data_IF_603674608899
#
_entry.id   IF_603674608899
#
_cell.length_a   1.000
_cell.length_b   1.000
_cell.length_c   1.000
_cell.angle_alpha   90.00
_cell.angle_beta   90.00
_cell.angle_gamma   90.00
#
_symmetry.space_group_name_H-M   'P 1'
#
loop_
_entity.id
_entity.type
_entity.pdbx_description
1 polymer ?
#
# COMPACT_ATOMS: atom_id res chain seq x y z
N UNK A 1 5.82 31.25 -46.16
CA UNK A 1 4.62 31.99 -46.91
C UNK A 1 3.24 31.80 -45.96
N UNK A 2 2.61 32.58 -45.46
CA UNK A 2 1.29 32.73 -44.92
C UNK A 2 1.36 32.10 -43.36
N UNK A 3 1.47 33.23 -42.59
CA UNK A 3 0.72 33.72 -40.84
C UNK A 3 -0.77 34.51 -41.23
N UNK A 4 -1.74 34.91 -40.62
CA UNK A 4 -2.41 33.89 -39.52
C UNK A 4 -3.67 34.14 -39.49
N UNK A 5 -4.57 33.67 -38.29
CA UNK A 5 -5.51 34.46 -37.34
C UNK A 5 -5.77 34.36 -35.98
N UNK A 6 -5.74 35.76 -35.66
CA UNK A 6 -6.26 35.93 -34.81
C UNK A 6 -7.86 36.17 -34.31
N UNK A 7 -8.36 35.72 -33.15
CA UNK A 7 -9.55 36.47 -32.77
C UNK A 7 -9.87 36.45 -31.80
N UNK A 8 -9.94 37.63 -31.13
CA UNK A 8 -10.01 38.55 -29.56
C UNK A 8 -11.98 38.40 -29.74
N UNK A 9 -12.50 38.23 -28.69
CA UNK A 9 -14.14 39.18 -28.12
C UNK A 9 -13.83 38.97 -26.99
N UNK A 10 -13.53 39.52 -26.08
CA UNK A 10 -15.15 40.81 -25.74
C UNK A 10 -15.48 40.67 -24.22
N UNK A 11 -15.41 41.33 -23.32
CA UNK A 11 -15.44 41.42 -22.14
C UNK A 11 -16.94 42.12 -22.18
N UNK A 12 -17.74 41.55 -21.01
CA UNK A 12 -18.77 42.18 -20.79
C UNK A 12 -19.31 42.24 -19.25
N UNK A 13 -18.72 43.87 -18.96
CA UNK A 13 -18.77 43.80 -18.16
C UNK A 13 -21.14 44.29 -17.37
N UNK A 14 -21.72 43.93 -16.55
CA UNK A 14 -23.10 44.45 -15.88
C UNK A 14 -22.68 44.65 -15.06
N UNK A 15 -23.22 46.17 -14.41
CA UNK A 15 -23.14 46.74 -13.50
C UNK A 15 -24.85 46.97 -13.09
N UNK A 16 -25.15 47.07 -11.42
CA UNK A 16 -26.03 47.80 -11.28
C UNK A 16 -27.55 46.70 -10.73
N UNK A 17 -28.03 47.10 -9.58
CA UNK A 17 -28.72 47.93 -8.88
C UNK A 17 -28.86 47.87 -7.52
N UNK A 18 -28.75 48.57 -6.51
CA UNK A 18 -29.40 48.72 -5.09
C UNK A 18 -31.03 49.04 -5.32
N UNK A 19 -31.35 48.14 -3.77
CA UNK A 19 -32.59 48.66 -3.72
C UNK A 19 -32.62 48.50 -2.23
N UNK A 20 -33.18 49.23 -1.68
CA UNK A 20 -33.22 49.92 -0.07
C UNK A 20 -34.58 49.51 0.19
N UNK A 21 -35.37 48.99 1.06
CA UNK A 21 -36.66 48.82 1.68
C UNK A 21 -36.77 48.54 2.92
N UNK A 22 -36.92 49.99 3.80
CA UNK A 22 -37.03 50.01 5.20
C UNK A 22 -38.33 49.66 5.46
N UNK A 23 -38.86 48.66 6.11
CA UNK A 23 -40.49 48.55 6.88
C UNK A 23 -40.52 48.52 8.41
N UNK A 24 -41.31 49.49 8.78
CA UNK A 24 -40.96 49.68 10.43
C UNK A 24 -42.10 49.12 10.84
N UNK A 25 -42.29 47.99 11.93
CA UNK A 25 -43.49 47.89 12.85
C UNK A 25 -44.07 46.85 13.48
N UNK A 26 -43.85 46.89 14.84
CA UNK A 26 -44.68 46.54 16.10
C UNK A 26 -44.93 45.02 16.41
N UNK A 27 -44.76 45.03 17.46
CA UNK A 27 -44.87 44.19 18.74
C UNK A 27 -45.68 43.10 18.59
N UNK A 28 -45.49 42.06 19.44
CA UNK A 28 -46.68 40.69 19.73
C UNK A 28 -45.71 39.22 20.74
N UNK A 29 -46.20 40.21 21.61
CA UNK A 29 -45.35 39.12 22.73
C UNK A 29 -45.84 37.27 22.61
N UNK A 30 -45.88 36.33 22.63
CA UNK A 30 -45.92 34.82 23.12
C UNK A 30 -44.58 34.06 23.10
N UNK A 31 -44.16 33.43 24.24
CA UNK A 31 -43.14 32.48 24.87
C UNK A 31 -43.64 31.46 24.70
N UNK A 32 -42.86 30.02 24.80
CA UNK A 32 -41.60 29.39 24.62
C UNK A 32 -42.07 28.05 23.55
N UNK A 33 -41.28 27.71 22.63
CA UNK A 33 -41.45 26.60 22.32
C UNK A 33 -40.06 25.98 22.25
N UNK A 34 -39.35 25.20 23.14
CA UNK A 34 -37.38 25.27 22.50
C UNK A 34 -37.50 23.90 21.49
N UNK A 35 -37.00 24.97 20.52
CA UNK A 35 -36.24 24.27 19.80
C UNK A 35 -34.98 23.49 20.36
N UNK A 36 -34.87 22.38 19.40
CA UNK A 36 -33.45 21.70 20.13
C UNK A 36 -32.73 22.37 18.85
N UNK A 37 -31.45 23.29 19.52
CA UNK A 37 -30.45 23.37 18.83
C UNK A 37 -29.58 22.22 18.23
N UNK A 38 -29.65 22.10 17.18
CA UNK A 38 -28.86 21.63 16.03
C UNK A 38 -27.47 21.68 16.40
N UNK A 39 -26.49 21.02 17.18
CA UNK A 39 -25.04 21.25 17.54
C UNK A 39 -24.06 21.59 16.29
N UNK A 40 -24.16 22.93 16.30
CA UNK A 40 -22.79 23.14 15.43
C UNK A 40 -21.60 22.44 15.82
N UNK A 41 -21.55 21.47 14.91
CA UNK A 41 -20.02 20.82 14.61
C UNK A 41 -18.99 21.88 14.52
N UNK A 42 -18.17 21.96 15.38
CA UNK A 42 -17.09 22.91 15.68
C UNK A 42 -15.60 22.47 14.55
N UNK A 43 -16.18 23.00 13.44
CA UNK A 43 -15.32 22.27 12.23
C UNK A 43 -14.09 23.30 12.48
N UNK A 44 -13.56 23.75 13.33
CA UNK A 44 -12.26 24.30 13.12
C UNK A 44 -10.76 23.46 13.73
N UNK A 45 -11.01 22.12 13.30
CA UNK A 45 -9.80 21.55 13.29
C UNK A 45 -9.36 21.85 12.14
N UNK A 46 -8.12 21.86 12.62
CA UNK A 46 -6.68 22.38 11.34
C UNK A 46 -6.63 21.10 11.01
N UNK A 47 -7.10 21.31 9.42
CA UNK A 47 -6.14 20.44 8.45
C UNK A 47 -4.85 19.84 8.38
N UNK A 48 -4.75 18.92 8.12
CA UNK A 48 -3.41 17.12 8.39
C UNK A 48 -3.23 17.55 7.13
N UNK A 49 -2.02 17.77 6.63
CA UNK A 49 -1.67 17.14 5.23
C UNK A 49 -0.69 16.10 5.61
N UNK A 50 -1.07 15.10 4.76
CA UNK A 50 -0.40 13.97 4.79
C UNK A 50 0.21 13.36 3.76
N UNK A 51 1.61 12.83 3.14
CA UNK A 51 2.10 12.50 2.26
C UNK A 51 2.50 11.02 2.33
N UNK A 52 1.53 10.49 1.61
CA UNK A 52 1.85 8.74 1.01
C UNK A 52 2.43 8.29 0.15
N UNK A 53 4.07 7.68 0.26
CA UNK A 53 4.86 7.95 -0.82
C UNK A 53 5.02 6.26 -0.44
N UNK A 54 4.50 5.53 -1.98
CA UNK A 54 5.26 4.52 -1.93
C UNK A 54 6.35 3.57 -2.94
N UNK A 55 6.51 2.51 -2.80
CA UNK A 55 7.89 2.19 -3.46
C UNK A 55 7.64 2.62 -4.75
N UNK A 56 7.34 2.15 -5.53
CA UNK A 56 6.96 2.64 -7.34
C UNK A 56 5.29 3.13 -7.47
N UNK A 57 5.05 3.97 -8.08
CA UNK A 57 3.60 4.37 -8.56
C UNK A 57 3.26 3.09 -9.76
N UNK A 58 1.87 2.94 -9.69
CA UNK A 58 1.37 2.45 -11.03
C UNK A 58 1.22 0.93 -10.69
N UNK A 59 1.99 0.40 -9.71
CA UNK A 59 1.68 -0.99 -8.80
C UNK A 59 0.35 -1.07 -8.69
N UNK A 60 -0.60 -2.16 -8.80
CA UNK A 60 -1.67 -2.39 -8.74
C UNK A 60 -1.78 -2.46 -6.89
N UNK A 61 -0.63 -2.92 -6.36
CA UNK A 61 -1.00 -3.32 -4.58
C UNK A 61 -0.74 -1.54 -3.98
N UNK A 62 -0.25 -0.73 -4.73
CA UNK A 62 0.07 0.72 -4.13
C UNK A 62 -0.84 1.41 -4.56
N UNK A 63 -1.98 1.33 -5.97
CA UNK A 63 -3.04 1.68 -6.33
C UNK A 63 -3.99 1.61 -5.65
N UNK A 64 -3.91 0.28 -5.03
CA UNK A 64 -5.59 -0.07 -4.15
C UNK A 64 -4.91 0.39 -2.37
N UNK A 65 -3.75 0.44 -2.34
CA UNK A 65 -3.21 1.41 -0.51
C UNK A 65 -3.97 2.77 -1.06
N UNK A 66 -3.77 3.39 -2.34
CA UNK A 66 -3.82 4.82 -1.96
C UNK A 66 -5.57 5.00 -2.05
N UNK A 67 -5.87 4.20 -2.62
CA UNK A 67 -7.57 3.93 -2.78
C UNK A 67 -7.97 4.04 -1.18
N UNK A 68 -7.71 3.02 -0.56
CA UNK A 68 -7.98 3.22 0.80
C UNK A 68 -7.59 4.21 2.11
N UNK A 69 -6.18 4.85 1.12
CA UNK A 69 -5.95 6.06 1.67
C UNK A 69 -6.91 7.49 1.58
N UNK A 70 -7.24 7.48 0.61
CA UNK A 70 -8.36 8.12 0.34
C UNK A 70 -9.50 8.44 0.82
N UNK A 71 -10.14 7.01 0.77
CA UNK A 71 -11.32 6.49 1.52
C UNK A 71 -11.45 6.81 3.10
N UNK A 72 -10.07 6.89 3.78
CA UNK A 72 -9.87 7.15 5.30
C UNK A 72 -9.79 8.96 5.13
N UNK A 73 -9.15 9.83 4.21
CA UNK A 73 -8.92 11.05 4.47
C UNK A 73 -10.05 11.42 4.35
N UNK A 74 -11.41 11.16 3.40
CA UNK A 74 -12.53 10.93 3.44
C UNK A 74 -13.44 11.35 4.64
N UNK A 75 -12.71 9.95 5.17
CA UNK A 75 -13.97 9.93 6.60
C UNK A 75 -13.63 10.67 7.83
N UNK A 76 -12.43 10.81 7.63
CA UNK A 76 -11.39 12.01 8.32
C UNK A 76 -12.10 13.42 8.60
N UNK A 77 -12.50 13.85 7.13
CA UNK A 77 -12.68 15.14 6.95
C UNK A 77 -11.96 16.22 6.57
N UNK A 78 -10.63 16.34 7.48
CA UNK A 78 -9.80 17.16 7.59
C UNK A 78 -8.71 16.92 7.64
N UNK A 79 -8.16 15.76 6.68
CA UNK A 79 -6.72 15.23 6.05
C UNK A 79 -6.57 15.74 4.56
N UNK A 80 -5.89 16.46 4.33
CA UNK A 80 -4.75 16.79 3.19
C UNK A 80 -4.11 15.40 3.02
N UNK A 81 -4.98 14.35 1.83
CA UNK A 81 -3.94 13.58 1.27
C UNK A 81 -2.96 13.81 0.29
N UNK A 82 -1.67 13.63 -0.16
CA UNK A 82 -0.94 13.52 -1.40
C UNK A 82 -0.42 12.47 -1.48
N UNK A 83 -0.48 11.91 -2.00
CA UNK A 83 0.58 10.20 -2.90
C UNK A 83 0.96 10.78 -4.18
N UNK A 84 2.46 10.07 -3.79
CA UNK A 84 3.10 10.36 -4.81
C UNK A 84 4.57 9.90 -4.88
N UNK A 85 5.14 9.72 -5.29
CA UNK A 85 6.53 8.86 -5.84
C UNK A 85 7.16 8.53 -7.03
N UNK A 86 8.31 7.98 -6.88
CA UNK A 86 8.86 7.60 -8.21
C UNK A 86 7.89 5.86 -9.03
N UNK A 87 8.25 6.14 -10.78
CA UNK A 87 7.49 5.70 -11.58
C UNK A 87 8.52 4.55 -11.47
N UNK A 88 9.82 4.54 -11.37
CA UNK A 88 10.61 3.01 -11.29
C UNK A 88 11.33 3.24 -9.99
N UNK A 89 12.18 2.08 -9.47
CA UNK A 89 12.40 1.85 -8.22
C UNK A 89 13.80 2.73 -8.11
N UNK A 90 13.61 3.99 -7.81
CA UNK A 90 14.80 4.95 -7.56
C UNK A 90 14.39 5.26 -6.05
N UNK A 91 14.78 4.94 -4.89
CA UNK A 91 15.43 4.85 -3.81
C UNK A 91 15.95 6.69 -3.61
N UNK A 92 16.44 6.80 -4.21
CA UNK A 92 17.20 8.42 -4.07
C UNK A 92 15.77 9.63 -4.70
N UNK A 93 14.98 9.41 -5.46
CA UNK A 93 14.31 10.21 -5.65
C UNK A 93 12.96 10.24 -4.85
N UNK A 94 12.73 9.07 -4.37
CA UNK A 94 11.48 9.04 -3.43
C UNK A 94 12.07 9.90 -1.85
N UNK A 95 13.58 10.00 -1.71
CA UNK A 95 14.53 10.64 -0.77
C UNK A 95 14.30 12.01 -0.74
N UNK A 96 14.40 12.76 -1.96
CA UNK A 96 14.06 13.98 -2.92
C UNK A 96 13.12 14.24 -2.47
N UNK A 97 11.78 13.58 -2.70
CA UNK A 97 10.64 13.59 -2.23
C UNK A 97 9.89 14.19 -1.20
N UNK A 98 10.97 13.20 -0.13
CA UNK A 98 10.26 12.98 1.40
C UNK A 98 10.84 14.53 1.52
N UNK A 99 12.42 14.99 1.26
CA UNK A 99 12.85 16.16 1.33
C UNK A 99 12.03 17.44 1.09
N UNK A 100 11.19 17.66 -0.37
CA UNK A 100 10.50 18.72 -0.70
C UNK A 100 9.47 18.24 0.46
N UNK A 101 9.09 17.51 0.44
CA UNK A 101 7.00 17.34 1.22
C UNK A 101 7.73 17.99 2.86
N UNK A 102 9.41 17.84 3.56
CA UNK A 102 9.41 18.64 4.72
C UNK A 102 9.72 19.53 4.74
N UNK A 103 10.35 20.36 3.79
CA UNK A 103 10.41 21.74 3.43
C UNK A 103 9.00 22.42 2.81
N UNK A 104 8.38 21.58 2.35
CA UNK A 104 6.78 22.24 2.33
C UNK A 104 5.79 22.51 3.59
N UNK A 105 6.58 21.54 4.77
CA UNK A 105 5.63 21.61 6.03
C UNK A 105 4.36 21.14 6.15
N UNK A 106 4.64 19.75 5.55
CA UNK A 106 3.84 18.43 5.73
C UNK A 106 3.63 18.75 7.05
N UNK A 107 2.56 17.77 7.62
CA UNK A 107 1.97 17.42 9.30
C UNK A 107 2.78 15.82 9.28
N UNK A 108 2.50 15.09 8.07
CA UNK A 108 3.18 13.65 8.41
C UNK A 108 3.49 13.08 7.07
N UNK A 109 4.88 12.36 6.73
CA UNK A 109 4.93 11.76 5.29
C UNK A 109 4.76 10.39 6.12
N UNK A 110 4.23 9.53 5.22
CA UNK A 110 4.21 8.18 5.53
C UNK A 110 4.98 7.30 4.13
N UNK A 111 5.97 6.66 4.75
CA UNK A 111 6.85 5.99 3.67
C UNK A 111 6.71 4.56 3.63
N UNK A 112 6.45 3.49 2.17
CA UNK A 112 7.07 2.42 1.99
C UNK A 112 8.56 2.54 1.54
N UNK A 113 9.27 1.44 1.64
CA UNK A 113 10.75 1.89 1.48
C UNK A 113 11.04 0.72 0.71
N UNK A 114 11.66 1.12 -0.62
CA UNK A 114 12.52 0.32 -1.69
C UNK A 114 13.87 -0.06 -0.94
N UNK A 115 14.56 0.72 -0.50
CA UNK A 115 15.62 0.73 0.43
C UNK A 115 15.77 1.53 1.91
N UNK A 116 15.57 0.49 2.69
CA UNK A 116 15.39 1.23 4.57
C UNK A 116 16.18 2.23 4.82
N UNK A 117 17.50 1.83 4.31
CA UNK A 117 18.73 3.03 4.88
C UNK A 117 18.37 4.67 4.27
N UNK A 118 18.44 4.22 2.71
CA UNK A 118 17.92 5.93 2.33
C UNK A 118 17.12 6.18 2.39
N UNK A 119 16.31 5.80 2.87
CA UNK A 119 14.55 6.06 3.53
C UNK A 119 14.22 6.65 4.84
N UNK A 120 15.22 6.08 5.23
CA UNK A 120 15.78 5.86 7.14
C UNK A 120 16.23 7.57 7.18
N UNK A 121 17.25 7.99 6.47
CA UNK A 121 18.03 8.99 6.46
C UNK A 121 17.38 10.24 5.77
N UNK A 122 16.22 10.12 4.75
CA UNK A 122 15.73 10.92 4.55
C UNK A 122 14.46 11.41 5.60
N UNK A 123 13.87 10.41 6.20
CA UNK A 123 12.78 10.61 7.28
C UNK A 123 13.19 11.33 8.06
N UNK A 124 14.46 10.82 8.95
CA UNK A 124 15.26 11.53 9.58
C UNK A 124 15.69 13.19 9.22
N UNK A 125 16.10 13.65 8.66
CA UNK A 125 15.79 14.92 8.03
C UNK A 125 14.62 15.61 7.97
N UNK A 126 14.06 15.02 7.51
CA UNK A 126 12.33 15.68 7.61
C UNK A 126 11.79 15.37 9.23
N UNK A 127 11.97 14.86 10.49
CA UNK A 127 11.95 15.21 11.95
C UNK A 127 12.74 15.68 11.86
N UNK A 128 14.25 16.48 11.82
CA UNK A 128 14.28 17.11 12.27
C UNK A 128 13.79 18.42 11.90
N UNK A 129 13.11 18.51 10.83
CA UNK A 129 12.28 19.89 10.54
C UNK A 129 10.95 20.07 11.47
N UNK A 130 10.77 19.13 12.05
CA UNK A 130 9.43 19.03 12.89
C UNK A 130 8.63 18.29 12.35
N UNK A 131 8.39 17.58 10.88
CA UNK A 131 7.64 16.78 10.19
C UNK A 131 7.47 15.33 11.03
N UNK A 132 6.38 14.75 11.69
CA UNK A 132 6.01 13.29 12.01
C UNK A 132 6.03 12.29 10.84
N UNK A 133 7.14 11.13 11.13
CA UNK A 133 7.40 10.21 10.24
C UNK A 133 6.74 8.59 10.41
N UNK A 134 5.83 7.91 10.16
CA UNK A 134 5.71 6.49 9.83
C UNK A 134 6.09 5.82 8.47
N UNK A 135 5.84 4.73 9.34
CA UNK A 135 6.69 3.58 7.56
C UNK A 135 5.07 2.93 7.63
N UNK A 136 4.65 2.30 5.97
CA UNK A 136 3.87 1.74 5.72
C UNK A 136 4.25 0.40 4.99
N UNK A 137 3.73 -0.77 4.93
CA UNK A 137 4.05 -1.56 4.26
C UNK A 137 5.79 -2.45 4.07
N UNK A 138 6.49 -1.63 3.93
CA UNK A 138 7.69 -2.08 4.27
C UNK A 138 8.90 -0.82 5.06
N UNK A 139 9.31 -1.53 6.41
CA UNK A 139 10.24 -0.52 7.19
C UNK A 139 11.09 0.40 6.75
N UNK A 140 11.42 1.03 7.54
CA UNK A 140 12.66 1.52 7.54
C UNK A 140 13.87 1.58 9.13
N UNK A 141 14.61 2.29 9.30
CA UNK A 141 15.25 1.78 10.65
C UNK A 141 14.15 2.78 12.17
N UNK A 142 14.20 1.71 12.95
CA UNK A 142 12.76 2.10 14.05
C UNK A 142 13.07 3.56 14.58
N UNK A 143 14.43 4.33 14.68
CA UNK A 143 14.67 5.56 15.15
C UNK A 143 14.41 6.88 13.53
N UNK A 144 14.27 6.57 12.69
CA UNK A 144 13.18 7.17 11.50
C UNK A 144 12.08 7.60 11.64
N UNK A 145 11.53 6.98 12.44
CA UNK A 145 9.83 6.75 12.32
C UNK A 145 9.24 6.64 13.60
N UNK A 146 7.75 6.82 13.72
CA UNK A 146 7.20 6.79 14.94
C UNK A 146 6.17 5.50 14.99
N UNK A 147 5.85 4.96 13.96
CA UNK A 147 5.08 3.77 13.87
C UNK A 147 5.11 3.06 12.75
N UNK A 148 5.17 1.81 12.67
CA UNK A 148 4.90 1.21 11.78
C UNK A 148 3.78 0.53 11.11
N UNK A 149 3.00 0.84 10.21
CA UNK A 149 2.25 0.34 9.57
C UNK A 149 2.04 -1.29 9.05
N UNK A 150 2.13 -2.05 9.45
CA UNK A 150 2.25 -3.08 9.80
C UNK A 150 0.76 -4.76 8.91
N UNK A 151 1.17 -5.14 7.59
CA UNK A 151 0.33 -5.77 7.08
C UNK A 151 0.01 -6.95 7.82
N UNK A 152 1.29 -7.93 8.37
CA UNK A 152 1.38 -8.87 9.12
C UNK A 152 2.68 -8.99 9.49
N UNK A 153 3.26 -9.71 10.35
CA UNK A 153 4.51 -10.09 10.92
C UNK A 153 5.46 -10.77 9.53
N UNK A 154 6.72 -10.32 8.88
CA UNK A 154 7.33 -11.42 8.28
C UNK A 154 7.79 -12.76 8.58
N UNK A 155 7.17 -13.40 9.76
CA UNK A 155 7.14 -14.37 10.19
C UNK A 155 6.19 -15.26 9.71
N UNK A 156 4.73 -14.52 9.51
CA UNK A 156 3.53 -15.26 9.15
C UNK A 156 3.65 -14.84 7.84
N UNK A 157 3.96 -14.07 7.09
CA UNK A 157 4.05 -14.02 5.72
C UNK A 157 4.82 -14.83 4.96
N UNK A 158 6.04 -15.58 5.63
CA UNK A 158 7.04 -16.56 5.46
C UNK A 158 6.68 -17.62 5.32
N UNK A 159 6.10 -18.05 6.70
CA UNK A 159 5.67 -19.17 6.69
C UNK A 159 4.58 -19.68 6.01
N UNK A 160 3.44 -18.75 5.99
CA UNK A 160 2.21 -19.00 4.97
C UNK A 160 2.71 -19.22 3.41
N UNK A 161 3.27 -18.33 2.98
CA UNK A 161 4.06 -19.09 1.08
C UNK A 161 4.48 -20.33 1.45
N UNK A 162 5.67 -20.35 2.63
CA UNK A 162 6.04 -21.90 2.66
C UNK A 162 5.02 -22.94 2.55
N UNK A 163 4.27 -22.86 2.94
CA UNK A 163 2.86 -23.71 3.74
C UNK A 163 2.04 -23.77 2.50
N UNK A 164 1.55 -22.74 1.85
CA UNK A 164 1.14 -23.30 0.67
C UNK A 164 1.41 -23.83 -0.02
N UNK A 165 2.97 -23.24 -0.73
CA UNK A 165 3.25 -24.08 -2.35
C UNK A 165 3.61 -25.67 -1.72
N UNK A 166 4.08 -25.83 -0.59
CA UNK A 166 4.19 -26.81 -0.01
C UNK A 166 3.05 -27.80 -0.37
N UNK A 167 1.95 -27.82 0.29
CA UNK A 167 0.50 -28.40 -0.22
C UNK A 167 0.43 -28.30 -1.57
N UNK A 168 0.57 -27.54 -2.33
CA UNK A 168 0.30 -27.85 -3.88
C UNK A 168 1.04 -28.37 -4.41
N UNK A 169 2.98 -28.78 -3.78
CA UNK A 169 3.48 -29.61 -4.75
C UNK A 169 3.62 -31.16 -3.75
N UNK A 170 2.71 -31.11 -2.82
CA UNK A 170 3.13 -32.39 -2.17
C UNK A 170 4.77 -33.00 -1.43
N UNK A 171 4.97 -31.39 -0.85
CA UNK A 171 6.04 -31.10 0.28
C UNK A 171 7.28 -31.39 -0.25
N UNK A 172 7.55 -32.05 -1.20
CA UNK A 172 8.85 -32.10 -1.64
C UNK A 172 9.04 -31.87 -3.21
N UNK A 173 10.12 -31.65 -3.34
CA UNK A 173 10.98 -31.07 -4.98
C UNK A 173 11.72 -29.99 -5.05
N UNK A 174 12.06 -29.88 -6.44
CA UNK A 174 12.98 -28.47 -6.20
C UNK A 174 12.03 -27.34 -6.20
N UNK A 175 12.20 -26.21 -5.88
CA UNK A 175 11.95 -24.56 -5.68
C UNK A 175 12.36 -23.46 -5.63
N UNK A 176 11.93 -22.13 -6.10
CA UNK A 176 12.50 -21.26 -6.72
C UNK A 176 12.17 -20.09 -6.27
N UNK A 177 12.55 -18.71 -5.74
CA UNK A 177 11.81 -18.14 -5.57
C UNK A 177 12.16 -16.62 -6.29
N UNK A 178 11.44 -15.92 -6.57
CA UNK A 178 11.40 -14.48 -7.73
C UNK A 178 10.91 -13.52 -6.37
N UNK A 179 11.94 -12.55 -6.13
CA UNK A 179 11.58 -11.37 -5.75
C UNK A 179 11.34 -9.83 -6.52
N UNK A 180 11.77 -9.13 -6.00
CA UNK A 180 11.95 -7.96 -6.55
C UNK A 180 13.40 -7.56 -6.42
N UNK A 181 14.10 -6.54 -5.75
CA UNK A 181 14.93 -6.40 -5.44
C UNK A 181 15.90 -6.68 -4.39
N UNK A 182 17.26 -7.04 -4.80
CA UNK A 182 18.07 -7.11 -3.09
C UNK A 182 17.80 -6.33 -2.24
N UNK A 183 17.54 -5.17 -2.36
CA UNK A 183 17.51 -4.03 -1.02
C UNK A 183 16.16 -4.21 -0.56
N UNK A 184 14.77 -4.46 -0.91
CA UNK A 184 13.89 -4.81 -0.25
C UNK A 184 13.36 -5.21 0.65
N UNK A 185 13.74 -4.59 1.61
CA UNK A 185 13.50 -5.03 3.18
C UNK A 185 12.82 -6.12 3.47
N UNK A 186 10.92 -5.88 3.46
CA UNK A 186 10.13 -6.81 3.89
C UNK A 186 10.22 -8.34 3.01
N UNK A 187 10.89 -7.71 1.46
CA UNK A 187 11.00 -9.08 0.95
C UNK A 187 11.89 -10.27 1.30
N UNK A 188 12.79 -9.53 1.99
CA UNK A 188 14.04 -9.94 2.59
C UNK A 188 13.86 -10.81 4.03
N UNK A 189 13.38 -10.07 4.72
CA UNK A 189 12.14 -10.51 5.86
C UNK A 189 11.88 -11.86 5.80
N UNK A 190 11.17 -11.56 4.76
CA UNK A 190 10.09 -12.67 4.05
C UNK A 190 10.53 -14.16 3.89
N UNK A 191 12.11 -14.22 3.15
CA UNK A 191 12.93 -14.98 2.30
C UNK A 191 13.43 -15.52 3.54
N UNK A 192 13.73 -14.52 4.69
CA UNK A 192 14.70 -15.42 5.94
C UNK A 192 13.52 -16.24 6.71
N UNK A 193 12.27 -16.51 6.87
CA UNK A 193 11.23 -16.69 7.62
C UNK A 193 11.07 -18.11 6.68
N UNK A 194 10.35 -17.55 5.03
CA UNK A 194 11.05 -18.86 4.65
C UNK A 194 11.98 -20.24 4.35
N UNK A 195 12.97 -19.55 4.51
CA UNK A 195 14.00 -20.30 5.06
C UNK A 195 14.40 -21.29 6.33
N UNK A 196 13.45 -20.38 7.41
CA UNK A 196 13.27 -20.71 8.81
C UNK A 196 12.16 -22.09 8.52
N UNK A 197 10.82 -21.78 7.82
CA UNK A 197 10.08 -22.61 7.72
C UNK A 197 10.20 -23.83 6.97
N UNK A 198 10.91 -23.95 5.85
CA UNK A 198 11.93 -24.84 5.15
C UNK A 198 12.45 -26.08 5.91
N UNK A 199 12.91 -25.73 7.22
CA UNK A 199 13.40 -26.80 8.05
C UNK A 199 12.29 -27.61 8.30
N UNK A 200 11.22 -27.47 8.15
CA UNK A 200 10.12 -28.74 8.76
C UNK A 200 9.71 -29.58 7.11
N UNK A 201 9.90 -29.16 6.20
CA UNK A 201 9.71 -29.37 4.79
C UNK A 201 11.53 -29.50 4.32
N UNK A 202 12.04 -31.01 4.64
CA UNK A 202 13.34 -30.92 4.36
C UNK A 202 13.65 -31.76 2.68
N UNK A 203 12.50 -32.80 2.23
CA UNK A 203 12.69 -32.96 0.61
C UNK A 203 12.34 -31.66 -0.03
N UNK A 204 11.84 -30.57 0.31
CA UNK A 204 12.19 -29.09 -0.35
C UNK A 204 13.16 -28.31 -0.46
N UNK A 205 14.02 -27.57 -1.82
CA UNK A 205 14.97 -27.78 -2.28
C UNK A 205 14.84 -26.62 -2.94
N UNK A 206 15.33 -25.40 -2.21
CA UNK A 206 15.63 -24.26 -3.39
C UNK A 206 17.08 -23.88 -4.04
N UNK A 207 16.70 -24.14 -4.73
CA UNK A 207 17.81 -24.20 -5.81
C UNK A 207 17.91 -22.64 -6.69
N UNK A 208 16.89 -21.83 -6.75
CA UNK A 208 17.76 -19.95 -7.34
C UNK A 208 16.75 -19.49 -5.97
N UNK A 209 17.42 -18.24 -6.01
CA UNK A 209 16.66 -16.97 -5.76
C UNK A 209 17.19 -15.58 -6.73
N UNK A 210 15.72 -15.14 -7.32
CA UNK A 210 15.68 -14.29 -8.45
C UNK A 210 15.42 -13.17 -8.17
N UNK A 211 15.96 -11.98 -8.60
CA UNK A 211 15.31 -10.77 -8.36
C UNK A 211 15.11 -9.97 -9.55
N UNK A 212 14.32 -10.04 -10.41
CA UNK A 212 14.17 -9.35 -11.67
C UNK A 212 13.91 -8.04 -11.75
N UNK A 213 13.72 -7.23 -10.54
CA UNK A 213 13.04 -5.77 -10.56
C UNK A 213 11.16 -5.78 -10.53
N UNK A 214 10.81 -4.39 -10.55
CA UNK A 214 9.49 -4.63 -10.48
C UNK A 214 9.04 -4.67 -12.00
N UNK A 215 9.56 -5.35 -13.15
CA UNK A 215 9.35 -4.93 -14.09
C UNK A 215 9.24 -6.60 -14.55
N UNK A 216 7.32 -6.91 -14.88
CA UNK A 216 6.48 -7.98 -15.15
C UNK A 216 7.45 -8.66 -16.60
N UNK A 217 8.07 -8.17 -17.73
CA UNK A 217 9.03 -8.60 -18.84
C UNK A 217 9.85 -9.68 -18.28
N UNK A 218 10.63 -8.84 -17.24
CA UNK A 218 11.59 -9.47 -16.76
C UNK A 218 11.55 -10.64 -15.21
N UNK A 219 10.45 -10.09 -14.92
CA UNK A 219 9.39 -11.33 -14.38
C UNK A 219 9.84 -12.79 -15.17
N UNK A 220 9.03 -12.27 -16.50
CA UNK A 220 8.12 -13.34 -17.71
C UNK A 220 9.57 -13.93 -18.15
N UNK A 221 10.63 -13.24 -18.51
CA UNK A 221 12.18 -13.90 -18.66
C UNK A 221 12.72 -14.96 -17.71
N UNK A 222 12.72 -14.09 -16.54
CA UNK A 222 13.21 -15.27 -15.22
C UNK A 222 12.61 -16.53 -15.13
N UNK A 223 11.09 -16.31 -15.33
CA UNK A 223 10.22 -17.68 -15.11
C UNK A 223 10.81 -18.47 -16.33
N UNK A 224 10.91 -18.38 -17.28
CA UNK A 224 11.20 -18.85 -18.79
C UNK A 224 12.58 -19.43 -18.30
N UNK A 225 13.59 -18.14 -17.47
CA UNK A 225 14.94 -18.98 -17.95
C UNK A 225 14.59 -20.23 -16.28
N UNK A 226 14.47 -19.96 -15.56
CA UNK A 226 14.25 -20.66 -14.01
C UNK A 226 13.32 -22.29 -14.70
N UNK A 227 12.58 -21.99 -15.35
CA UNK A 227 11.71 -23.24 -16.33
C UNK A 227 12.76 -24.59 -17.13
N UNK A 228 13.73 -23.36 -17.50
CA UNK A 228 14.72 -24.12 -19.07
C UNK A 228 16.14 -24.95 -18.03
N UNK A 229 16.49 -23.98 -17.36
CA UNK A 229 17.67 -23.78 -16.07
C UNK A 229 17.42 -25.45 -15.30
N UNK A 230 16.21 -25.83 -14.57
CA UNK A 230 15.40 -26.64 -13.73
C UNK A 230 14.48 -27.45 -14.41
N UNK A 231 14.86 -28.23 -14.76
CA UNK A 231 13.80 -29.71 -15.68
C UNK A 231 13.14 -29.98 -14.44
N UNK A 232 13.49 -29.95 -13.05
CA UNK A 232 13.21 -30.73 -12.36
C UNK A 232 12.35 -29.85 -11.05
N UNK A 233 11.79 -28.84 -11.69
CA UNK A 233 11.41 -28.13 -10.90
C UNK A 233 10.10 -28.32 -10.49
N UNK A 234 9.26 -27.97 -9.49
CA UNK A 234 8.20 -28.05 -9.09
C UNK A 234 7.30 -27.11 -8.14
N UNK A 235 8.24 -25.70 -8.51
CA UNK A 235 7.57 -24.91 -7.39
C UNK A 235 7.85 -23.22 -7.42
N UNK A 236 7.54 -22.42 -7.79
CA UNK A 236 8.14 -21.42 -7.93
C UNK A 236 7.15 -20.17 -6.79
N UNK A 237 7.74 -19.80 -5.35
CA UNK A 237 7.63 -18.48 -5.07
C UNK A 237 7.88 -17.24 -6.01
N UNK A 238 6.53 -16.76 -6.06
CA UNK A 238 7.14 -15.24 -6.76
C UNK A 238 6.46 -14.13 -6.09
N UNK A 239 7.07 -13.44 -4.97
CA UNK A 239 6.54 -12.66 -3.84
C UNK A 239 6.63 -10.74 -4.21
N UNK A 240 6.03 -10.63 -5.36
CA UNK A 240 6.03 -8.93 -5.38
C UNK A 240 4.77 -9.28 -6.64
N UNK A 241 3.80 -8.11 -6.67
CA UNK A 241 2.63 -8.26 -6.98
C UNK A 241 3.23 -8.42 -8.48
N UNK A 242 4.60 -7.66 -9.04
CA UNK A 242 4.49 -7.60 -10.45
C UNK A 242 5.36 -8.90 -10.76
N UNK A 243 6.49 -9.79 -9.85
CA UNK A 243 6.71 -11.33 -9.83
C UNK A 243 6.07 -12.14 -10.48
N UNK A 244 4.68 -12.50 -9.81
CA UNK A 244 3.33 -13.50 -9.64
C UNK A 244 3.00 -13.53 -11.00
N UNK A 245 2.04 -12.57 -11.54
CA UNK A 245 2.02 -12.38 -12.86
C UNK A 245 2.57 -13.14 -13.96
N UNK A 246 4.26 -12.26 -13.72
CA UNK A 246 5.07 -12.61 -14.99
C UNK A 246 5.53 -14.18 -14.98
N UNK A 247 5.64 -14.67 -13.49
CA UNK A 247 6.31 -16.02 -13.79
C UNK A 247 4.60 -17.00 -13.92
N UNK A 248 3.92 -16.26 -13.83
CA UNK A 248 2.57 -17.27 -13.91
C UNK A 248 2.40 -17.42 -15.95
N UNK A 249 2.50 -16.44 -15.87
CA UNK A 249 2.82 -16.15 -17.62
C UNK A 249 3.36 -16.83 -18.30
N UNK A 250 4.97 -17.27 -17.85
CA UNK A 250 5.70 -18.08 -18.39
C UNK A 250 5.56 -19.54 -18.09
N UNK A 251 4.95 -19.84 -16.92
CA UNK A 251 4.68 -21.26 -17.05
C UNK A 251 3.55 -21.17 -18.36
N UNK A 252 2.49 -20.69 -18.22
CA UNK A 252 1.10 -20.92 -18.98
C UNK A 252 1.62 -21.21 -20.24
N UNK A 253 2.77 -19.90 -20.79
CA UNK A 253 3.46 -19.99 -22.27
C UNK A 253 3.95 -21.18 -22.36
N UNK A 254 4.61 -21.79 -21.70
CA UNK A 254 5.70 -23.25 -21.60
C UNK A 254 4.64 -24.57 -21.34
N UNK A 255 3.47 -24.35 -21.51
CA UNK A 255 2.32 -25.70 -21.25
C UNK A 255 2.67 -26.59 -19.95
N UNK A 256 3.29 -25.50 -18.53
CA UNK A 256 3.54 -26.15 -17.66
C UNK A 256 2.64 -26.13 -16.46
N UNK A 257 1.18 -25.34 -16.85
CA UNK A 257 -0.04 -25.49 -15.96
C UNK A 257 0.09 -26.35 -15.32
N UNK A 258 -0.08 -26.60 -13.99
CA UNK A 258 -0.88 -28.18 -12.63
C UNK A 258 0.41 -28.79 -12.97
N UNK A 259 1.94 -29.17 -13.87
CA UNK A 259 3.20 -29.63 -13.30
C UNK A 259 4.27 -28.84 -13.13
N UNK A 260 4.18 -27.50 -12.35
CA UNK A 260 4.84 -26.24 -11.41
C UNK A 260 4.09 -25.74 -11.03
N UNK A 261 3.78 -25.52 -9.69
CA UNK A 261 3.03 -24.69 -9.22
C UNK A 261 3.48 -23.84 -8.99
N UNK A 262 2.69 -22.60 -9.31
CA UNK A 262 3.30 -20.81 -8.62
C UNK A 262 2.63 -20.43 -7.88
N UNK A 263 2.70 -19.71 -6.68
CA UNK A 263 1.87 -18.86 -5.65
C UNK A 263 2.99 -17.98 -5.17
N UNK A 264 2.33 -16.92 -4.67
CA UNK A 264 3.51 -15.23 -4.28
C UNK A 264 2.75 -14.36 -3.44
N UNK A 265 2.86 -12.95 -3.51
CA UNK A 265 2.36 -11.99 -3.68
C UNK A 265 1.85 -11.24 -4.40
N UNK A 266 0.22 -11.03 -4.67
CA UNK A 266 -0.01 -10.23 -5.07
C UNK A 266 -2.12 -9.90 -4.89
N UNK A 267 -1.94 -8.37 -5.76
CA UNK A 267 -3.59 -8.49 -5.88
C UNK A 267 -3.93 -9.23 -6.33
N UNK A 268 -5.69 -9.29 -5.90
CA UNK A 268 -6.28 -10.17 -6.99
C UNK A 268 -6.79 -9.82 -8.11
N UNK A 269 -7.26 -8.92 -8.97
CA UNK A 269 -7.74 -8.58 -10.21
C UNK A 269 -6.27 -8.99 -11.14
N UNK A 270 -5.41 -8.59 -11.11
CA UNK A 270 -4.12 -9.32 -12.66
C UNK A 270 -4.24 -10.68 -12.29
N UNK A 271 -4.68 -11.76 -11.12
CA UNK A 271 -4.64 -12.80 -11.27
C UNK A 271 -6.00 -13.57 -11.30
N UNK A 272 -6.85 -13.05 -11.95
CA UNK A 272 -8.08 -13.64 -11.82
C UNK A 272 -8.26 -14.84 -12.83
N UNK A 273 -7.61 -14.64 -14.20
CA UNK A 273 -7.60 -15.48 -15.45
C UNK A 273 -6.36 -16.41 -15.21
N UNK A 274 -5.33 -16.44 -14.04
CA UNK A 274 -4.37 -17.39 -13.61
C UNK A 274 -5.06 -17.91 -13.37
N UNK A 275 -5.68 -18.03 -12.03
CA UNK A 275 -6.80 -18.35 -11.10
C UNK A 275 -7.70 -19.36 -11.83
N UNK A 276 -8.19 -19.15 -12.56
CA UNK A 276 -9.57 -19.55 -13.67
C UNK A 276 -9.18 -20.80 -14.08
N UNK A 277 -8.20 -20.54 -14.89
CA UNK A 277 -7.35 -21.45 -15.95
C UNK A 277 -6.74 -22.84 -15.35
N UNK A 278 -6.44 -22.77 -13.79
CA UNK A 278 -5.45 -22.87 -12.56
C UNK A 278 -4.00 -23.24 -13.13
N UNK A 279 -3.27 -21.82 -13.63
CA UNK A 279 -2.08 -21.79 -13.65
C UNK A 279 -1.36 -21.63 -12.63
N UNK A 280 -2.29 -20.54 -11.87
CA UNK A 280 -2.18 -20.29 -9.97
C UNK A 280 -3.07 -20.62 -9.08
N UNK A 281 -2.83 -21.40 -7.95
CA UNK A 281 -3.91 -22.26 -7.37
C UNK A 281 -4.31 -21.41 -6.00
N UNK A 282 -3.43 -20.88 -5.76
CA UNK A 282 -3.72 -19.89 -4.39
C UNK A 282 -2.63 -18.31 -4.36
N UNK A 283 -3.31 -17.32 -3.87
CA UNK A 283 -2.48 -16.24 -4.03
C UNK A 283 -2.51 -15.77 -2.43
N UNK A 284 -0.96 -15.49 -2.00
CA UNK A 284 -1.20 -14.81 -0.23
C UNK A 284 -0.87 -13.34 -0.69
N UNK A 285 -1.99 -12.83 0.14
CA UNK A 285 -1.68 -11.31 0.37
C UNK A 285 -2.69 -10.83 2.01
N UNK A 286 -3.11 -9.81 2.11
CA UNK A 286 -3.80 -8.72 2.85
C UNK A 286 -4.58 -8.20 1.98
N UNK A 287 -5.78 -7.97 2.91
CA UNK A 287 -6.30 -6.12 2.25
C UNK A 287 -5.31 -5.13 2.20
N UNK A 288 -5.63 -4.85 0.96
CA UNK A 288 -4.28 -3.41 0.70
C UNK A 288 -5.03 -2.32 0.73
N UNK A 289 -6.31 -1.96 0.37
CA UNK A 289 -7.49 -1.05 0.73
C UNK A 289 -7.24 -0.60 2.09
N UNK A 290 -7.67 -1.57 3.26
CA UNK A 290 -7.54 -2.04 4.49
C UNK A 290 -6.46 -1.25 5.40
N UNK A 291 -4.97 -1.61 4.35
CA UNK A 291 -3.45 -1.47 4.45
C UNK A 291 -3.39 0.22 4.75
N UNK A 292 -3.96 0.70 3.13
CA UNK A 292 -3.86 2.25 3.17
C UNK A 292 -5.16 2.78 3.72
N UNK A 293 -5.76 2.49 4.41
CA UNK A 293 -6.62 2.99 5.28
C UNK A 293 -6.12 3.29 6.58
N UNK A 294 -5.75 2.19 7.54
CA UNK A 294 -4.96 2.04 8.64
C UNK A 294 -3.86 3.15 8.56
N UNK A 295 -3.28 3.21 7.30
CA UNK A 295 -2.03 4.31 7.10
C UNK A 295 -2.24 4.84 7.82
N UNK A 296 -3.54 5.87 6.91
CA UNK A 296 -3.39 7.64 6.94
C UNK A 296 -4.70 7.46 8.61
N UNK A 297 -5.31 6.48 8.98
CA UNK A 297 -5.55 6.68 10.44
C UNK A 297 -4.66 6.73 11.57
N UNK A 298 -3.49 5.82 11.17
CA UNK A 298 -2.49 5.86 12.06
C UNK A 298 -1.64 7.86 12.08
N UNK A 299 -1.44 8.16 11.32
CA UNK A 299 -1.28 9.32 10.41
C UNK A 299 -1.62 10.36 11.11
N UNK A 300 -2.83 10.27 10.95
CA UNK A 300 -4.02 11.44 11.55
C UNK A 300 -4.29 11.28 13.27
N UNK A 301 -4.12 10.44 13.92
CA UNK A 301 -4.00 9.85 15.01
C UNK A 301 -2.76 10.14 15.51
N UNK A 302 -1.38 10.37 15.08
CA UNK A 302 0.09 10.74 15.66
C UNK A 302 -0.24 12.24 15.49
N UNK A 303 -0.84 12.83 14.26
CA UNK A 303 -0.73 14.34 14.31
C UNK A 303 -1.71 14.78 15.04
N UNK A 304 -2.55 14.27 15.25
CA UNK A 304 -3.76 14.69 16.51
C UNK A 304 -3.31 14.70 18.03
N UNK A 305 -2.12 13.75 18.89
CA UNK A 305 -1.92 13.53 19.74
C UNK A 305 -2.65 12.31 20.11
N UNK A 306 -3.20 11.40 19.39
CA UNK A 306 -4.43 10.71 19.93
C UNK A 306 -3.24 9.09 20.45
N UNK A 307 -2.47 9.48 19.65
CA UNK A 307 -1.32 8.13 19.85
C UNK A 307 -0.24 8.38 19.95
N UNK A 308 0.86 7.71 20.81
CA UNK A 308 2.15 8.30 20.72
C UNK A 308 2.88 6.42 21.21
N UNK A 309 4.30 6.97 21.17
CA UNK A 309 5.24 5.57 21.27
C UNK A 309 4.74 4.95 22.47
N UNK A 310 4.38 3.86 22.52
CA UNK A 310 4.38 3.08 23.79
C UNK A 310 2.63 2.36 23.68
N UNK A 311 1.79 3.02 23.31
CA UNK A 311 0.36 3.07 23.12
C UNK A 311 0.40 0.92 22.69
N UNK A 312 -0.58 0.55 23.05
CA UNK A 312 -1.36 -0.75 22.64
C UNK A 312 -2.35 -0.46 21.80
N UNK A 313 -3.37 0.04 21.61
CA UNK A 313 -4.30 0.21 20.79
C UNK A 313 -4.12 1.60 19.79
N UNK A 314 -4.91 1.36 18.69
CA UNK A 314 -5.88 2.70 18.14
C UNK A 314 -6.65 2.44 17.46
N UNK A 315 -7.92 3.02 18.02
CA UNK A 315 -9.26 3.46 17.02
C UNK A 315 -8.80 4.04 15.74
N UNK A 316 -9.29 2.80 14.66
CA UNK A 316 -8.75 3.14 13.19
C UNK A 316 -9.81 3.09 12.42
N UNK A 317 -11.09 4.36 12.65
CA UNK A 317 -12.23 4.54 11.72
C UNK A 317 -13.48 3.22 11.43
N UNK A 318 -13.31 2.23 10.26
CA UNK A 318 -14.13 1.44 9.73
C UNK A 318 -13.34 -0.11 10.22
N UNK A 319 -12.30 0.14 10.37
CA UNK A 319 -11.50 -1.25 10.96
C UNK A 319 -11.92 -1.65 12.33
N UNK A 320 -12.09 -0.20 13.60
CA UNK A 320 -12.43 -0.71 14.43
C UNK A 320 -11.03 -0.61 14.94
N UNK A 321 -10.97 -1.32 16.45
CA UNK A 321 -9.59 -1.16 16.98
C UNK A 321 -8.12 -1.90 16.81
N UNK A 322 -7.37 -1.45 16.38
CA UNK A 322 -6.27 -2.28 15.86
C UNK A 322 -5.10 -2.25 16.97
N UNK A 323 -4.47 -3.58 17.05
CA UNK A 323 -3.28 -3.82 18.35
C UNK A 323 -1.88 -2.86 17.86
N UNK A 324 -1.09 -2.31 18.26
CA UNK A 324 0.11 -1.66 18.80
C UNK A 324 0.88 -2.64 19.18
N UNK A 325 1.88 -3.57 18.72
CA UNK A 325 2.58 -4.41 18.97
C UNK A 325 4.47 -3.83 18.86
N UNK A 326 4.83 -3.36 20.46
CA UNK A 326 5.61 -2.47 20.14
C UNK A 326 6.10 -1.14 19.47
N UNK A 327 6.26 -0.85 18.63
CA UNK A 327 5.48 0.23 17.35
C UNK A 327 4.99 0.13 16.36
N UNK A 328 4.62 -1.66 15.96
CA UNK A 328 3.77 -2.00 15.02
C UNK A 328 2.48 -1.83 14.93
N UNK A 329 1.97 -0.79 13.88
CA UNK A 329 0.35 -0.96 14.09
C UNK A 329 0.06 -2.25 13.53
N UNK A 330 -1.07 -3.16 13.84
CA UNK A 330 -1.06 -4.40 12.83
C UNK A 330 -2.31 -4.01 11.98
N UNK A 331 -2.50 -4.62 10.98
CA UNK A 331 -3.70 -4.74 10.40
C UNK A 331 -4.39 -6.04 10.40
N UNK A 332 -3.94 -6.88 10.73
CA UNK A 332 -4.44 -8.23 10.45
C UNK A 332 -3.84 -9.57 10.06
N UNK A 333 -4.82 -10.42 9.57
CA UNK A 333 -4.47 -11.47 9.03
C UNK A 333 -4.72 -11.77 7.58
N UNK A 334 -3.60 -12.78 6.82
CA UNK A 334 -3.21 -12.95 6.18
C UNK A 334 -4.88 -13.43 5.26
N UNK A 335 -5.01 -12.87 4.18
CA UNK A 335 -5.82 -13.67 3.17
C UNK A 335 -5.13 -14.80 2.29
N UNK A 336 -6.13 -15.42 1.73
CA UNK A 336 -5.36 -16.81 0.79
C UNK A 336 -6.47 -16.55 -0.25
N UNK A 337 -6.32 -15.90 -1.45
CA UNK A 337 -7.19 -15.88 -2.79
C UNK A 337 -7.01 -17.44 -3.26
N UNK A 338 -8.12 -17.80 -4.04
CA UNK A 338 -8.40 -19.32 -4.61
C UNK A 338 -9.41 -19.32 -5.40
N UNK A 339 -10.00 -20.18 -6.35
CA UNK A 339 -10.86 -19.80 -7.48
C UNK A 339 -12.15 -19.67 -6.79
N UNK A 340 -12.34 -20.31 -5.37
CA UNK A 340 -13.43 -20.19 -4.70
C UNK A 340 -14.18 -18.55 -4.22
N UNK A 341 -13.14 -17.55 -3.81
CA UNK A 341 -13.06 -16.52 -3.38
C UNK A 341 -12.42 -15.38 -4.53
N UNK A 342 -11.46 -15.77 -5.11
CA UNK A 342 -10.97 -14.18 -5.97
C UNK A 342 -11.78 -13.15 -6.40
N UNK A 343 -13.08 -13.85 -6.93
CA UNK A 343 -13.93 -12.80 -7.55
C UNK A 343 -14.73 -11.86 -6.56
N UNK A 344 -14.41 -11.80 -5.38
CA UNK A 344 -15.54 -11.44 -4.32
C UNK A 344 -14.31 -9.90 -4.31
N UNK A 345 -13.10 -10.30 -4.60
CA UNK A 345 -12.38 -8.99 -4.48
C UNK A 345 -11.81 -8.35 -5.73
N UNK A 346 -11.94 -7.10 -5.84
CA UNK A 346 -11.80 -6.10 -7.26
C UNK A 346 -10.48 -5.13 -7.12
N UNK A 347 -9.29 -5.53 -6.03
CA UNK A 347 -7.99 -4.55 -6.32
C UNK A 347 -7.19 -4.97 -6.33
#
# INVERSE_FOLDING_TARGET
>A
MILPNKTILAVHWFAGWILIGTFCGCSGDSAPGGNPTAGKSDSSQKTITVGLLPKKKGISFFTSCAEGAQEAADDLGNVELVYDGPTEGEPSKAAELVSQWALQGFDVIAVSADDAQIMGAAMKKAQDKGVLTISWDSDVPADSRSFFVNQATPQQIGFKLVDVLAEEIGKSGEVAIVSSSQTSNNQNMWIMHMKERLKDYPDMKVVAIEYPGEDQDRCLETGRTLLKAYPDLKGIWAISTVALPGVAEAIRQSGKSGEVSVTGVCTPTPMKSYVEDGTVKSIVLWDTRDLGYLTIQTAAALARGLIKPGDKTLKAGRLGEREIVGDNVMLGDILIFTKENIDKYNF
#
